data_IF_479821071927
#
_entry.id   IF_479821071927
#
_cell.length_a   1.000
_cell.length_b   1.000
_cell.length_c   1.000
_cell.angle_alpha   90.00
_cell.angle_beta   90.00
_cell.angle_gamma   90.00
#
_symmetry.space_group_name_H-M   'P 1'
#
loop_
_entity.id
_entity.type
_entity.pdbx_description
1 polymer ?
#
# COMPACT_ATOMS: atom_id res chain seq x y z
N UNK A 1 -25.78 -31.83 43.73
CA UNK A 1 -24.95 -31.99 42.46
C UNK A 1 -24.59 -30.77 41.20
N UNK A 2 -25.79 -30.54 40.71
CA UNK A 2 -26.71 -29.62 39.88
C UNK A 2 -25.58 -27.87 40.01
N UNK A 3 -25.57 -27.62 41.29
CA UNK A 3 -25.52 -26.44 41.75
C UNK A 3 -23.76 -26.07 42.16
N UNK A 4 -22.96 -27.10 42.33
CA UNK A 4 -21.88 -27.00 41.94
C UNK A 4 -21.14 -27.06 41.10
N UNK A 5 -21.45 -27.95 39.88
CA UNK A 5 -21.25 -27.78 38.22
C UNK A 5 -21.29 -26.25 38.21
N UNK A 6 -22.95 -25.71 38.30
CA UNK A 6 -23.09 -24.18 38.02
C UNK A 6 -21.94 -23.20 38.78
N UNK A 7 -21.04 -22.73 39.45
CA UNK A 7 -20.57 -22.31 40.59
C UNK A 7 -19.18 -22.51 39.72
N UNK A 8 -18.79 -23.95 39.24
CA UNK A 8 -17.51 -23.98 38.61
C UNK A 8 -17.49 -23.31 37.02
N UNK A 9 -18.66 -23.88 36.57
CA UNK A 9 -18.75 -23.04 35.12
C UNK A 9 -18.89 -21.24 35.12
N UNK A 10 -19.49 -21.04 36.05
CA UNK A 10 -19.57 -19.50 36.35
C UNK A 10 -17.87 -18.90 36.29
N UNK A 11 -17.53 -19.42 37.65
CA UNK A 11 -16.02 -19.45 38.02
C UNK A 11 -15.11 -19.59 36.56
N UNK A 12 -15.11 -20.61 35.61
CA UNK A 12 -14.41 -20.52 34.39
C UNK A 12 -14.63 -19.29 33.73
N UNK A 13 -15.71 -19.11 33.38
CA UNK A 13 -15.88 -18.07 32.32
C UNK A 13 -15.78 -17.08 33.07
N UNK A 14 -15.71 -16.44 34.47
CA UNK A 14 -14.99 -14.81 34.70
C UNK A 14 -13.30 -15.19 35.14
N UNK A 15 -13.13 -16.33 35.02
CA UNK A 15 -11.78 -16.16 35.02
C UNK A 15 -11.02 -16.00 33.47
N UNK A 16 -11.89 -16.59 32.45
CA UNK A 16 -11.34 -16.46 31.03
C UNK A 16 -11.73 -14.75 30.80
N UNK A 17 -13.08 -14.39 31.48
CA UNK A 17 -13.57 -12.64 30.84
C UNK A 17 -12.11 -11.78 31.50
N UNK A 18 -11.95 -12.14 32.87
CA UNK A 18 -10.81 -11.28 33.87
C UNK A 18 -8.88 -11.66 32.82
N UNK A 19 -8.87 -13.16 32.19
CA UNK A 19 -8.15 -12.93 31.56
C UNK A 19 -7.63 -12.16 30.19
N UNK A 20 -8.73 -12.51 29.33
CA UNK A 20 -9.51 -11.36 27.79
C UNK A 20 -8.90 -9.87 28.37
N UNK A 21 -9.88 -9.99 29.33
CA UNK A 21 -9.63 -8.15 29.70
C UNK A 21 -8.03 -7.96 30.14
N UNK A 22 -7.45 -8.51 30.69
CA UNK A 22 -6.26 -8.21 31.18
C UNK A 22 -5.24 -8.15 29.89
N UNK A 23 -5.13 -9.19 28.73
CA UNK A 23 -5.03 -9.35 27.70
C UNK A 23 -5.08 -7.61 26.65
N UNK A 24 -6.18 -7.53 26.45
CA UNK A 24 -6.77 -6.13 25.91
C UNK A 24 -6.09 -5.23 26.79
N UNK A 25 -5.96 -5.04 27.96
CA UNK A 25 -5.64 -3.46 28.55
C UNK A 25 -4.16 -3.99 28.56
N UNK A 26 -3.17 -4.98 28.07
CA UNK A 26 -1.74 -5.14 27.69
C UNK A 26 -1.82 -4.09 26.45
N UNK A 27 -2.29 -5.48 25.76
CA UNK A 27 -2.52 -4.89 24.55
C UNK A 27 -2.40 -3.38 24.19
N UNK A 28 -3.61 -2.80 24.37
CA UNK A 28 -3.92 -1.07 24.16
C UNK A 28 -2.88 -0.39 24.89
N UNK A 29 -1.98 -0.89 25.97
CA UNK A 29 -1.09 0.24 26.58
C UNK A 29 0.54 -0.02 25.82
N UNK A 30 0.79 -1.00 25.66
CA UNK A 30 1.60 -1.55 24.18
C UNK A 30 1.39 -0.54 22.98
N UNK A 31 0.28 -0.51 22.19
CA UNK A 31 -0.30 0.65 21.38
C UNK A 31 0.31 1.78 21.18
N UNK A 32 -0.47 2.37 23.02
CA UNK A 32 0.17 3.44 23.47
C UNK A 32 1.53 3.74 23.66
N UNK A 33 2.15 3.17 23.87
CA UNK A 33 3.65 3.08 24.21
C UNK A 33 4.01 3.21 22.70
N UNK A 34 4.10 2.55 22.12
CA UNK A 34 4.44 2.43 20.73
C UNK A 34 4.51 3.70 20.07
N UNK A 35 3.07 4.20 19.88
CA UNK A 35 2.94 5.91 19.27
C UNK A 35 3.57 6.57 19.89
N UNK A 36 3.56 6.60 21.51
CA UNK A 36 4.66 7.94 22.22
C UNK A 36 5.85 7.84 21.96
N UNK A 37 6.43 6.67 21.27
CA UNK A 37 7.92 6.18 20.78
C UNK A 37 7.67 7.20 19.48
N UNK A 38 6.97 6.86 18.62
CA UNK A 38 6.91 6.75 17.07
C UNK A 38 6.86 8.61 16.80
N UNK A 39 5.94 9.17 17.81
CA UNK A 39 5.70 10.58 17.94
C UNK A 39 6.98 11.81 18.41
N UNK A 40 7.88 10.92 19.26
CA UNK A 40 8.97 11.21 19.69
C UNK A 40 9.99 10.96 18.84
N UNK A 41 10.46 10.15 17.65
CA UNK A 41 11.19 9.28 17.41
C UNK A 41 11.80 10.90 16.12
N UNK A 42 12.79 9.90 15.52
CA UNK A 42 13.54 11.24 14.47
C UNK A 42 13.47 10.60 13.74
N UNK A 43 12.65 10.68 12.49
CA UNK A 43 12.48 10.21 11.22
C UNK A 43 14.13 10.02 10.63
N UNK A 44 14.07 8.59 10.14
CA UNK A 44 15.26 7.85 9.45
C UNK A 44 14.48 7.26 8.04
N UNK A 45 13.56 8.11 7.28
CA UNK A 45 13.49 7.36 6.33
C UNK A 45 14.42 7.27 5.09
N UNK A 46 14.69 6.02 4.30
CA UNK A 46 15.10 5.55 3.09
C UNK A 46 15.43 6.96 2.28
N UNK A 47 16.33 6.89 1.75
CA UNK A 47 16.18 7.98 0.43
C UNK A 47 15.82 7.53 -0.79
N UNK A 48 14.71 8.15 -1.28
CA UNK A 48 13.93 8.09 -2.01
C UNK A 48 12.70 8.02 -1.62
N UNK A 49 12.49 7.95 -0.70
CA UNK A 49 11.19 8.09 0.12
C UNK A 49 10.06 8.90 -0.61
N UNK A 50 8.96 8.21 -0.64
CA UNK A 50 7.96 8.92 -1.82
C UNK A 50 6.60 8.64 -0.51
N UNK A 51 5.71 9.52 -0.82
CA UNK A 51 3.92 9.76 -0.23
C UNK A 51 3.40 9.38 -1.82
N UNK A 52 2.37 8.58 -1.51
CA UNK A 52 1.75 7.95 -2.49
C UNK A 52 0.22 8.60 -2.32
N UNK A 53 -0.43 9.50 -2.63
CA UNK A 53 -1.77 9.80 -2.61
C UNK A 53 -2.72 9.17 -3.49
N UNK A 54 -3.29 8.32 -3.00
CA UNK A 54 -4.30 7.24 -3.09
C UNK A 54 -5.69 7.61 -4.00
N UNK A 55 -5.95 6.53 -4.67
CA UNK A 55 -7.38 7.14 -5.87
C UNK A 55 -8.47 7.66 -4.73
N UNK A 56 -8.99 8.88 -5.02
CA UNK A 56 -9.48 9.65 -4.08
C UNK A 56 -8.81 10.18 -2.35
N UNK A 57 -7.99 11.03 -2.93
CA UNK A 57 -7.01 11.66 -2.26
C UNK A 57 -7.65 12.92 -1.54
N UNK A 58 -7.29 13.88 -1.09
CA UNK A 58 -7.69 15.07 -0.92
C UNK A 58 -9.26 15.16 -0.74
N UNK A 59 -10.00 14.45 -0.32
CA UNK A 59 -11.42 14.35 -0.09
C UNK A 59 -12.15 15.09 -1.80
N UNK A 60 -11.64 13.78 -2.91
CA UNK A 60 -12.20 13.52 -4.29
C UNK A 60 -12.92 12.61 -4.15
N UNK A 61 -13.31 12.09 -5.34
CA UNK A 61 -14.27 10.89 -5.59
C UNK A 61 -13.03 10.13 -6.60
N UNK A 62 -12.81 8.97 -6.46
CA UNK A 62 -11.66 8.51 -6.76
C UNK A 62 -11.82 7.41 -8.23
N UNK A 63 -10.90 7.71 -8.99
CA UNK A 63 -10.20 7.42 -10.23
C UNK A 63 -11.17 8.44 -11.16
N UNK A 64 -11.06 9.88 -11.07
CA UNK A 64 -11.70 10.91 -11.23
C UNK A 64 -10.49 12.14 -12.09
N UNK A 65 -11.18 12.37 -13.10
CA UNK A 65 -10.16 13.62 -13.39
C UNK A 65 -9.66 14.86 -12.44
N UNK A 66 -10.60 15.08 -11.25
CA UNK A 66 -10.64 16.33 -10.23
C UNK A 66 -9.71 15.57 -9.31
N UNK A 67 -9.88 14.20 -8.76
CA UNK A 67 -9.22 13.26 -7.76
C UNK A 67 -7.55 13.61 -8.60
N UNK A 68 -7.45 12.69 -9.90
CA UNK A 68 -6.02 13.43 -10.42
C UNK A 68 -5.35 14.61 -10.40
N UNK A 69 -6.16 15.22 -11.08
CA UNK A 69 -5.73 17.16 -11.02
C UNK A 69 -5.30 17.40 -9.54
N UNK A 70 -6.05 16.99 -8.82
CA UNK A 70 -5.64 17.57 -7.74
C UNK A 70 -4.63 16.98 -6.61
N UNK A 71 -4.47 15.81 -7.14
CA UNK A 71 -3.03 14.81 -6.30
C UNK A 71 -2.15 15.47 -7.15
N UNK A 72 -2.05 15.42 -8.60
CA UNK A 72 -0.75 15.90 -9.02
C UNK A 72 -0.45 16.85 -8.40
N UNK A 73 -1.33 18.62 -8.58
CA UNK A 73 -0.95 19.54 -8.51
C UNK A 73 -0.76 19.56 -6.62
N UNK A 74 -0.55 18.62 -5.85
CA UNK A 74 -0.43 18.79 -4.59
C UNK A 74 1.06 17.95 -4.24
N UNK A 75 1.25 16.32 -5.04
CA UNK A 75 2.39 15.62 -5.06
C UNK A 75 3.55 16.18 -5.38
N UNK A 76 3.38 16.91 -5.96
CA UNK A 76 4.99 17.44 -6.82
C UNK A 76 5.75 16.20 -7.25
N UNK A 77 6.70 15.90 -6.61
CA UNK A 77 7.67 14.69 -7.45
C UNK A 77 7.52 13.84 -7.24
N UNK A 78 6.00 13.65 -5.78
CA UNK A 78 5.41 12.18 -5.30
C UNK A 78 5.02 11.05 -6.07
N UNK A 79 3.98 10.32 -5.53
CA UNK A 79 3.26 9.38 -6.56
C UNK A 79 1.64 9.36 -6.42
N UNK A 80 1.24 9.57 -7.53
CA UNK A 80 -0.21 9.09 -7.10
C UNK A 80 -0.81 7.61 -7.50
N UNK A 81 -1.55 7.06 -7.00
CA UNK A 81 -2.51 5.83 -7.51
C UNK A 81 -3.49 6.41 -8.19
N UNK A 82 -4.12 4.99 -9.26
CA UNK A 82 -4.74 5.11 -10.03
C UNK A 82 -5.30 3.52 -10.04
N UNK A 83 -6.46 3.17 -9.99
CA UNK A 83 -6.84 1.42 -10.33
C UNK A 83 -7.91 1.43 -11.77
N UNK A 84 -6.62 0.35 -12.23
CA UNK A 84 -6.68 0.02 -13.68
C UNK A 84 -7.67 -1.04 -14.12
N UNK A 85 -8.59 -0.82 -14.54
CA UNK A 85 -9.71 -2.31 -15.17
C UNK A 85 -9.50 -2.16 -16.87
N UNK A 86 -9.95 -3.01 -17.33
CA UNK A 86 -10.65 -2.53 -18.92
C UNK A 86 -12.10 -2.45 -18.91
N UNK A 87 -11.79 -2.51 -20.37
CA UNK A 87 -13.42 -2.66 -20.75
C UNK A 87 -14.41 -3.97 -21.42
N UNK A 88 -15.69 -4.54 -21.83
CA UNK A 88 -15.23 -5.15 -22.48
C UNK A 88 -14.64 -5.34 -23.68
N UNK A 89 -13.99 -4.23 -24.32
CA UNK A 89 -13.73 -4.22 -25.93
C UNK A 89 -12.22 -4.26 -25.61
N UNK A 90 -11.29 -4.28 -24.02
CA UNK A 90 -10.20 -4.16 -23.89
C UNK A 90 -9.08 -2.95 -23.46
N UNK A 91 -10.36 -1.99 -23.55
CA UNK A 91 -9.85 -0.37 -23.34
C UNK A 91 -9.49 -0.35 -21.82
N UNK A 92 -8.06 0.04 -21.60
CA UNK A 92 -7.91 0.40 -19.80
C UNK A 92 -8.32 1.91 -19.70
N UNK A 93 -9.10 1.59 -18.53
CA UNK A 93 -9.84 2.13 -17.84
C UNK A 93 -9.60 2.84 -16.28
N UNK A 94 -10.34 3.83 -15.85
CA UNK A 94 -9.65 3.77 -14.14
C UNK A 94 -10.96 3.68 -13.57
N UNK A 95 -11.09 2.40 -12.74
CA UNK A 95 -12.13 1.61 -12.02
C UNK A 95 -11.56 1.11 -11.36
N UNK A 96 -11.89 1.20 -9.37
CA UNK A 96 -11.75 0.06 -8.66
C UNK A 96 -12.67 -1.16 -8.65
N UNK A 97 -13.92 -0.61 -9.26
CA UNK A 97 -15.00 -1.76 -9.32
C UNK A 97 -15.11 -2.63 -10.56
N UNK A 98 -15.70 -3.78 -10.67
CA UNK A 98 -15.62 -4.10 -12.39
C UNK A 98 -17.23 -2.73 -13.26
N UNK A 99 -16.31 -2.54 -14.40
CA UNK A 99 -16.84 -1.78 -15.49
C UNK A 99 -17.51 -2.15 -15.98
N UNK A 100 -18.67 -1.50 -15.94
CA UNK A 100 -20.65 -1.90 -16.12
C UNK A 100 -20.41 -0.52 -17.19
N UNK A 101 -21.17 -0.88 -18.05
CA UNK A 101 -22.45 0.27 -19.33
C UNK A 101 -21.26 0.83 -19.90
N UNK A 102 -21.95 1.96 -20.25
CA UNK A 102 -21.02 3.30 -21.45
C UNK A 102 -20.02 2.85 -20.85
N UNK A 103 -18.91 2.98 -22.04
CA UNK A 103 -17.24 2.73 -21.25
C UNK A 103 -16.79 4.69 -21.53
N UNK A 104 -17.25 5.92 -21.85
CA UNK A 104 -17.42 6.83 -21.81
C UNK A 104 -17.41 7.81 -20.29
N UNK A 105 -18.13 7.07 -19.10
CA UNK A 105 -18.21 7.08 -17.98
C UNK A 105 -16.60 6.60 -17.14
N UNK A 106 -16.10 5.99 -17.87
CA UNK A 106 -14.62 6.22 -16.77
C UNK A 106 -13.72 6.97 -17.64
N UNK A 107 -12.91 7.27 -16.94
CA UNK A 107 -11.33 7.94 -17.49
C UNK A 107 -10.90 7.00 -18.10
N UNK A 108 -10.30 7.43 -19.02
CA UNK A 108 -9.48 6.45 -19.92
C UNK A 108 -7.78 6.26 -19.40
N UNK A 109 -7.65 5.69 -19.64
CA UNK A 109 -5.70 5.25 -19.06
C UNK A 109 -4.66 6.25 -20.49
N UNK A 110 -5.43 6.56 -21.74
CA UNK A 110 -5.12 7.57 -22.34
C UNK A 110 -5.37 8.99 -21.90
N UNK A 111 -6.44 9.42 -21.86
CA UNK A 111 -6.69 10.16 -21.49
C UNK A 111 -5.82 10.99 -20.04
N UNK A 112 -5.87 10.25 -19.06
CA UNK A 112 -4.76 10.34 -17.67
C UNK A 112 -3.38 10.71 -18.18
N UNK A 113 -2.59 9.75 -18.91
CA UNK A 113 -1.37 10.02 -19.63
C UNK A 113 -1.13 10.99 -20.09
N UNK A 114 -1.88 11.68 -20.84
CA UNK A 114 -2.61 13.21 -21.36
C UNK A 114 -1.88 14.38 -20.46
N UNK A 115 -2.38 14.06 -19.01
CA UNK A 115 -2.19 14.79 -18.13
C UNK A 115 -0.80 14.76 -17.41
N UNK A 116 -0.68 13.18 -17.20
CA UNK A 116 0.46 12.34 -16.31
C UNK A 116 1.73 13.14 -16.81
N UNK A 117 1.78 13.02 -18.12
CA UNK A 117 2.60 13.45 -19.08
C UNK A 117 3.69 15.37 -18.95
N UNK A 118 2.55 15.89 -18.39
CA UNK A 118 2.73 17.42 -17.91
C UNK A 118 3.57 17.52 -16.43
N UNK A 119 3.23 16.47 -15.50
CA UNK A 119 3.73 16.94 -13.91
C UNK A 119 5.27 15.96 -14.09
N UNK A 120 6.05 16.05 -12.86
CA UNK A 120 6.99 15.19 -12.81
C UNK A 120 6.71 13.93 -12.03
N UNK A 121 5.74 13.74 -10.89
CA UNK A 121 4.46 12.87 -10.43
C UNK A 121 5.11 11.70 -10.94
N UNK A 122 5.22 10.36 -10.10
CA UNK A 122 4.95 9.17 -11.09
C UNK A 122 3.64 8.68 -10.36
N UNK A 123 3.14 7.88 -10.92
CA UNK A 123 1.83 6.80 -10.94
C UNK A 123 2.42 5.21 -10.73
N UNK A 124 1.39 4.74 -9.86
CA UNK A 124 0.97 3.31 -9.21
C UNK A 124 -0.45 3.08 -9.83
N UNK A 125 -0.14 2.49 -11.08
CA UNK A 125 -1.26 1.56 -11.46
C UNK A 125 -1.49 0.70 -10.99
N UNK A 126 -2.84 0.85 -9.69
CA UNK A 126 -3.20 -0.55 -9.03
C UNK A 126 -3.69 -1.56 -10.03
N UNK A 127 -3.30 -2.76 -10.27
CA UNK A 127 -3.86 -3.45 -11.42
C UNK A 127 -5.19 -4.44 -10.82
N UNK A 128 -6.29 -4.05 -11.09
CA UNK A 128 -7.83 -4.83 -10.93
C UNK A 128 -7.90 -6.19 -11.96
N UNK A 129 -7.29 -6.17 -12.95
CA UNK A 129 -7.28 -7.33 -13.90
C UNK A 129 -6.14 -7.17 -14.96
N UNK A 130 -5.78 -8.66 -15.34
CA UNK A 130 -5.02 -8.61 -16.26
C UNK A 130 -5.11 -9.36 -17.58
N UNK A 131 -6.30 -8.57 -18.27
CA UNK A 131 -6.97 -9.43 -19.40
C UNK A 131 -5.92 -8.83 -20.77
N UNK A 132 -5.45 -7.74 -20.27
CA UNK A 132 -4.86 -6.69 -21.98
C UNK A 132 -3.76 -6.09 -21.00
N UNK A 133 -2.99 -6.70 -20.58
CA UNK A 133 -1.35 -5.59 -20.08
C UNK A 133 -0.44 -4.88 -21.21
N UNK A 134 -0.12 -5.17 -22.37
CA UNK A 134 0.40 -4.70 -23.06
C UNK A 134 -0.10 -3.28 -23.74
N UNK A 135 -1.40 -3.33 -24.08
CA UNK A 135 -1.67 -2.24 -23.87
C UNK A 135 -1.43 -0.92 -23.10
N UNK A 136 -1.15 -1.38 -21.91
CA UNK A 136 -0.88 -0.73 -20.98
C UNK A 136 1.00 0.17 -21.10
N UNK A 137 1.52 -0.64 -21.52
CA UNK A 137 3.04 -0.51 -21.80
C UNK A 137 2.70 0.31 -23.20
N UNK A 138 2.03 0.13 -24.40
CA UNK A 138 2.11 0.62 -25.29
C UNK A 138 1.44 2.26 -25.46
N UNK A 139 0.60 2.08 -24.49
CA UNK A 139 0.21 3.53 -23.86
C UNK A 139 1.36 4.17 -22.99
N UNK A 140 1.80 3.83 -22.49
CA UNK A 140 2.98 4.80 -22.21
C UNK A 140 4.17 5.23 -22.81
N UNK A 141 4.59 4.47 -23.41
CA UNK A 141 5.22 4.71 -24.05
C UNK A 141 5.31 5.92 -25.40
N UNK A 142 3.62 5.45 -25.88
CA UNK A 142 3.09 6.18 -26.67
C UNK A 142 3.12 7.83 -25.90
N UNK A 143 2.93 8.21 -24.79
CA UNK A 143 2.90 9.42 -23.90
C UNK A 143 4.11 10.06 -23.68
N UNK A 144 5.07 8.90 -23.52
CA UNK A 144 6.22 9.16 -23.17
C UNK A 144 6.26 9.24 -21.63
N UNK A 145 5.56 8.58 -20.67
CA UNK A 145 5.55 8.33 -19.46
C UNK A 145 6.41 7.23 -18.46
N UNK A 146 6.55 6.49 -19.34
CA UNK A 146 7.40 4.84 -19.02
C UNK A 146 8.27 5.28 -17.63
N UNK A 147 9.07 6.03 -17.65
CA UNK A 147 9.97 6.37 -16.73
C UNK A 147 8.86 6.53 -14.87
N UNK A 148 7.88 7.30 -15.39
CA UNK A 148 6.98 7.82 -14.25
C UNK A 148 5.76 6.65 -13.92
N UNK A 149 5.58 5.18 -14.43
CA UNK A 149 4.69 3.78 -14.23
C UNK A 149 5.08 3.44 -13.08
N UNK A 150 4.82 2.33 -12.76
CA UNK A 150 4.67 1.08 -12.09
C UNK A 150 3.79 0.95 -11.76
N UNK A 151 3.52 -0.90 -11.06
CA UNK A 151 2.04 -1.40 -11.01
C UNK A 151 2.24 -1.81 -8.87
N UNK A 152 1.41 -1.71 -8.68
CA UNK A 152 0.68 -2.94 -7.66
C UNK A 152 -0.46 -3.74 -8.02
N UNK A 153 -0.95 -4.75 -6.87
CA UNK A 153 -2.15 -5.08 -7.30
C UNK A 153 -1.76 -6.77 -8.81
N UNK A 154 -0.25 -6.98 -7.84
CA UNK A 154 0.16 -7.63 -8.79
C UNK A 154 0.96 -8.77 -7.44
N UNK A 155 -0.42 -10.03 -7.65
CA UNK A 155 0.09 -11.26 -6.72
C UNK A 155 1.68 -12.17 -7.50
N UNK A 156 1.65 -13.10 -6.14
CA UNK A 156 3.03 -14.02 -7.13
C UNK A 156 2.17 -15.18 -8.41
N UNK A 157 1.12 -15.15 -8.45
CA UNK A 157 -0.02 -15.86 -9.50
C UNK A 157 0.29 -14.99 -11.09
N UNK A 158 0.09 -13.56 -10.59
CA UNK A 158 0.15 -12.72 -11.78
C UNK A 158 1.86 -12.33 -12.62
N UNK A 159 2.51 -12.56 -11.51
CA UNK A 159 3.97 -12.04 -11.54
C UNK A 159 4.30 -12.53 -13.37
N UNK A 160 4.22 -13.16 -14.19
CA UNK A 160 4.73 -13.61 -15.19
C UNK A 160 3.92 -13.63 -16.02
N UNK A 161 2.70 -13.22 -15.92
CA UNK A 161 1.80 -12.79 -16.72
C UNK A 161 2.59 -10.63 -16.84
N UNK A 162 2.51 -10.09 -16.40
CA UNK A 162 2.87 -8.52 -16.16
C UNK A 162 4.56 -8.60 -16.60
N UNK A 163 5.26 -9.96 -16.27
CA UNK A 163 6.99 -9.81 -16.84
C UNK A 163 6.28 -9.88 -18.30
N UNK A 164 5.75 -10.64 -18.53
CA UNK A 164 6.10 -11.29 -20.33
C UNK A 164 5.21 -9.86 -21.02
N UNK A 165 4.33 -9.32 -20.20
CA UNK A 165 3.05 -8.28 -21.01
C UNK A 165 3.70 -7.27 -20.84
N UNK A 166 4.37 -6.49 -19.99
CA UNK A 166 5.20 -5.58 -19.80
C UNK A 166 6.27 -5.18 -19.43
N UNK A 167 7.47 -6.08 -19.90
CA UNK A 167 8.81 -6.10 -19.12
C UNK A 167 9.20 -5.08 -18.82
N UNK A 168 8.85 -3.47 -19.48
CA UNK A 168 9.91 -2.79 -19.02
C UNK A 168 9.11 -1.73 -18.02
N UNK A 169 8.14 -2.20 -17.18
CA UNK A 169 6.95 -1.66 -16.37
C UNK A 169 7.83 -2.31 -15.35
N UNK A 170 8.54 -1.90 -13.94
CA UNK A 170 8.87 -2.38 -12.79
C UNK A 170 7.26 -2.74 -11.91
N UNK A 171 7.08 -3.90 -11.00
CA UNK A 171 6.06 -3.42 -9.95
C UNK A 171 6.69 -3.93 -8.63
N UNK A 172 5.24 -3.45 -7.84
CA UNK A 172 6.04 -4.47 -6.34
C UNK A 172 4.64 -5.61 -6.57
N UNK A 173 5.49 -6.84 -5.45
CA UNK A 173 4.59 -7.71 -5.01
C UNK A 173 3.81 -7.24 -3.89
N UNK A 174 2.20 -7.76 -4.25
CA UNK A 174 1.19 -8.00 -3.24
C UNK A 174 1.52 -9.05 -2.55
N UNK A 175 1.50 -8.87 -0.96
CA UNK A 175 1.92 -9.80 -0.16
C UNK A 175 0.90 -9.62 0.96
N UNK A 176 0.57 -10.84 1.49
CA UNK A 176 -0.61 -11.12 2.56
C UNK A 176 0.08 -12.43 3.54
N UNK A 177 1.30 -12.14 4.07
CA UNK A 177 1.97 -12.35 5.34
C UNK A 177 1.18 -13.18 6.06
N UNK A 178 1.74 -14.64 6.53
CA UNK A 178 1.04 -15.13 8.04
C UNK A 178 0.95 -13.85 9.60
N UNK A 179 0.71 -13.43 10.16
CA UNK A 179 0.92 -12.66 10.71
C UNK A 179 1.83 -13.26 12.16
N UNK A 180 1.87 -14.56 12.27
CA UNK A 180 2.32 -15.40 13.09
C UNK A 180 3.84 -15.80 13.34
N UNK A 181 4.50 -15.47 12.08
CA UNK A 181 5.35 -15.54 11.30
C UNK A 181 6.21 -14.53 10.86
N UNK A 182 5.82 -13.24 11.08
CA UNK A 182 6.16 -11.81 10.56
C UNK A 182 7.80 -11.64 11.37
N UNK A 183 7.73 -12.04 12.13
CA UNK A 183 9.05 -12.11 12.83
C UNK A 183 9.62 -13.37 12.81
N UNK A 184 9.71 -14.22 11.71
CA UNK A 184 10.43 -15.57 11.78
C UNK A 184 11.54 -15.30 10.11
N UNK A 185 12.54 -14.88 10.51
CA UNK A 185 13.65 -14.83 9.73
C UNK A 185 13.57 -15.68 8.55
N UNK A 186 13.46 -16.92 8.29
CA UNK A 186 13.52 -18.17 7.73
C UNK A 186 12.07 -17.98 6.69
N UNK A 187 11.24 -17.48 7.23
CA UNK A 187 9.63 -16.97 6.92
C UNK A 187 9.81 -15.53 5.99
N UNK A 188 10.92 -14.78 6.44
CA UNK A 188 10.73 -13.42 5.99
C UNK A 188 11.89 -13.66 4.42
N UNK A 189 12.86 -14.78 5.04
CA UNK A 189 13.92 -15.02 3.89
C UNK A 189 12.74 -16.14 2.75
N UNK A 190 12.08 -16.44 3.15
CA UNK A 190 11.20 -16.91 2.05
C UNK A 190 10.50 -16.25 0.97
N UNK A 191 9.58 -14.86 1.65
CA UNK A 191 8.99 -14.23 0.82
C UNK A 191 10.12 -13.22 0.31
N UNK A 192 11.07 -12.53 0.54
CA UNK A 192 12.11 -11.95 -0.26
C UNK A 192 12.42 -12.92 -1.69
N UNK A 193 12.95 -14.05 -1.18
CA UNK A 193 12.82 -15.19 -2.26
C UNK A 193 11.72 -14.95 -3.22
N UNK A 194 10.62 -15.14 -2.88
CA UNK A 194 9.27 -15.15 -3.99
C UNK A 194 9.24 -13.64 -4.55
N UNK A 195 9.74 -12.54 -4.25
CA UNK A 195 9.82 -11.22 -4.58
C UNK A 195 10.59 -11.42 -5.66
N UNK A 196 12.15 -11.70 -5.51
CA UNK A 196 13.25 -12.32 -6.25
C UNK A 196 13.02 -12.80 -7.46
N UNK A 197 12.14 -13.83 -7.28
CA UNK A 197 11.90 -14.96 -8.24
C UNK A 197 11.24 -14.36 -9.35
N UNK A 198 10.00 -13.87 -8.47
CA UNK A 198 9.03 -12.77 -9.17
C UNK A 198 9.87 -11.96 -10.55
N UNK A 199 10.99 -11.55 -9.87
CA UNK A 199 11.90 -10.45 -10.27
C UNK A 199 10.78 -8.66 -10.05
N UNK A 200 10.02 -8.83 -9.17
CA UNK A 200 9.46 -7.53 -8.13
C UNK A 200 10.40 -6.53 -7.97
N UNK A 201 9.94 -5.42 -7.95
CA UNK A 201 11.45 -4.55 -7.18
C UNK A 201 11.16 -4.67 -5.17
N UNK A 202 10.13 -5.03 -5.09
CA UNK A 202 9.72 -4.64 -3.67
C UNK A 202 8.35 -5.16 -3.53
N UNK A 203 7.77 -5.16 -2.06
CA UNK A 203 7.23 -5.10 -1.53
C UNK A 203 5.48 -4.57 -1.63
N UNK A 204 4.51 -4.97 -1.85
CA UNK A 204 3.05 -3.81 -1.56
C UNK A 204 2.08 -4.26 -0.55
N UNK A 205 1.91 -4.01 0.49
CA UNK A 205 1.55 -4.81 2.04
C UNK A 205 1.03 -4.08 3.05
N UNK A 206 -0.45 -4.08 3.71
CA UNK A 206 -0.99 -3.22 4.49
C UNK A 206 -0.19 -2.96 5.76
N UNK A 207 -0.49 -2.32 5.99
CA UNK A 207 0.58 -1.56 6.77
C UNK A 207 0.60 -1.90 8.28
N UNK A 208 -0.47 -2.67 8.58
CA UNK A 208 -0.83 -3.46 9.85
C UNK A 208 0.31 -5.11 9.96
N UNK A 209 0.36 -5.59 8.85
CA UNK A 209 0.98 -6.69 8.68
C UNK A 209 2.67 -7.22 8.50
N UNK A 210 2.87 -5.38 8.28
CA UNK A 210 4.64 -5.36 8.65
C UNK A 210 4.92 -5.19 9.90
N UNK A 211 6.40 -5.53 10.07
CA UNK A 211 7.20 -5.57 11.04
C UNK A 211 8.20 -4.86 10.78
N UNK A 212 9.52 -4.24 11.34
CA UNK A 212 10.59 -3.76 11.56
C UNK A 212 11.75 -4.67 11.10
N UNK A 213 11.61 -6.22 11.44
CA UNK A 213 12.25 -6.95 11.14
C UNK A 213 11.77 -7.70 9.39
N UNK A 214 10.86 -7.30 9.23
CA UNK A 214 10.13 -7.67 7.86
C UNK A 214 10.83 -6.40 6.83
N UNK A 215 10.61 -5.51 7.51
CA UNK A 215 11.44 -4.55 6.51
C UNK A 215 12.96 -4.24 6.38
N UNK A 216 13.73 -4.70 6.90
CA UNK A 216 14.74 -4.96 7.43
C UNK A 216 15.80 -5.71 6.39
N UNK A 217 14.72 -7.15 6.40
CA UNK A 217 15.34 -7.96 5.84
C UNK A 217 14.65 -7.84 4.27
N UNK A 218 14.05 -7.01 4.23
CA UNK A 218 13.62 -6.93 2.55
C UNK A 218 14.87 -5.20 2.03
N UNK A 219 14.96 -4.72 2.96
CA UNK A 219 16.38 -3.63 2.37
C UNK A 219 17.55 -4.41 2.36
N UNK A 220 17.80 -5.61 3.54
CA UNK A 220 19.00 -6.15 3.33
C UNK A 220 19.56 -6.32 1.70
N UNK A 221 18.21 -7.19 1.56
CA UNK A 221 18.16 -7.72 -0.06
C UNK A 221 17.85 -6.56 -1.32
N UNK A 222 18.08 -5.14 -0.95
CA UNK A 222 17.57 -4.50 -1.77
C UNK A 222 16.48 -4.27 -2.35
N UNK A 223 15.21 -4.75 -1.79
CA UNK A 223 13.96 -4.87 -1.88
C UNK A 223 13.33 -3.60 -1.18
N UNK A 224 12.16 -2.96 -2.00
CA UNK A 224 11.56 -1.71 -1.75
C UNK A 224 10.37 -2.59 -0.50
N UNK A 225 10.35 -1.29 0.53
CA UNK A 225 8.65 -1.57 1.03
C UNK A 225 7.66 -0.34 0.70
N UNK A 226 6.40 -0.82 0.41
CA UNK A 226 5.33 0.04 0.14
C UNK A 226 4.47 -0.18 1.06
N UNK A 227 3.98 0.41 1.46
CA UNK A 227 2.31 0.47 2.75
C UNK A 227 1.33 1.25 2.59
N UNK A 228 0.32 0.30 2.55
CA UNK A 228 -1.00 0.66 2.17
C UNK A 228 -2.53 0.48 3.05
N UNK A 229 -3.19 1.32 3.61
CA UNK A 229 -3.65 2.19 2.84
C UNK A 229 -3.67 2.73 4.77
N UNK A 230 -2.89 4.29 5.03
CA UNK A 230 -2.44 4.96 5.85
C UNK A 230 -3.27 6.04 6.04
N UNK A 231 -4.28 5.99 6.83
CA UNK A 231 -5.25 7.33 6.96
C UNK A 231 -5.65 8.12 7.63
N UNK A 232 -5.19 7.50 8.52
CA UNK A 232 -5.28 8.08 9.90
C UNK A 232 -3.82 8.62 10.75
N UNK A 233 -3.89 9.38 11.60
CA UNK A 233 -3.10 10.29 12.29
C UNK A 233 -1.88 9.27 12.81
N UNK A 234 -2.49 8.76 13.57
CA UNK A 234 -1.84 7.99 14.49
C UNK A 234 -1.53 6.68 14.40
N UNK A 235 -1.40 6.24 13.21
CA UNK A 235 -0.77 4.94 11.82
C UNK A 235 -0.36 5.99 11.16
N UNK A 236 -0.34 6.93 10.64
CA UNK A 236 1.00 7.50 9.92
C UNK A 236 1.86 7.72 11.11
N UNK A 237 2.05 8.42 11.96
CA UNK A 237 3.48 8.11 13.05
C UNK A 237 4.01 6.90 13.68
N UNK A 238 3.31 5.82 13.51
CA UNK A 238 3.28 4.30 13.52
C UNK A 238 4.09 3.81 12.03
N UNK A 239 3.51 4.06 11.17
CA UNK A 239 4.29 3.69 9.90
C UNK A 239 5.71 4.43 9.31
N UNK A 240 5.61 5.81 9.75
CA UNK A 240 6.77 6.24 9.59
C UNK A 240 7.84 5.79 10.32
N UNK A 241 7.27 5.21 11.80
CA UNK A 241 8.85 5.00 12.76
C UNK A 241 9.40 3.60 11.80
N UNK A 242 8.41 3.06 11.21
CA UNK A 242 9.58 1.15 10.82
C UNK A 242 9.74 2.13 9.21
N UNK A 243 10.27 3.37 8.85
CA UNK A 243 11.09 2.99 7.90
C UNK A 243 10.57 2.46 6.55
N UNK A 244 9.54 2.49 6.29
CA UNK A 244 9.56 2.12 4.67
C UNK A 244 10.07 3.04 2.90
N UNK A 245 9.63 2.22 2.28
CA UNK A 245 10.22 3.41 1.28
C UNK A 245 9.15 4.24 0.47
N UNK A 246 7.66 3.57 1.03
CA UNK A 246 6.28 4.34 0.24
C UNK A 246 5.41 4.16 1.06
N UNK A 247 4.41 5.31 1.59
CA UNK A 247 3.35 5.08 2.21
C UNK A 247 2.26 5.91 1.08
N UNK A 248 1.22 4.64 1.19
CA UNK A 248 -0.16 5.26 0.26
C UNK A 248 -0.97 5.57 1.74
N UNK A 249 -1.47 7.16 0.69
CA UNK A 249 -2.40 7.86 1.94
C UNK A 249 -3.49 8.30 1.43
N UNK A 250 -4.84 7.89 1.65
CA UNK A 250 -6.04 9.48 1.17
C UNK A 250 -5.99 10.61 1.69
N UNK A 251 -4.76 10.96 2.93
CA UNK A 251 -4.80 12.21 3.63
C UNK A 251 -2.94 12.55 3.36
N UNK A 252 -2.33 12.71 1.92
CA UNK A 252 -0.97 12.90 2.00
C UNK A 252 -0.72 14.46 2.44
N UNK A 253 -1.77 15.49 2.78
CA UNK A 253 -1.35 16.95 3.26
C UNK A 253 -1.21 16.42 4.79
N UNK A 254 -1.88 15.85 5.48
CA UNK A 254 -1.51 15.62 6.75
C UNK A 254 -0.36 14.27 6.93
N UNK A 255 -0.06 13.60 6.07
CA UNK A 255 1.42 12.73 6.33
C UNK A 255 2.90 13.73 5.68
N UNK A 256 2.64 14.70 4.99
CA UNK A 256 3.71 15.66 4.81
C UNK A 256 3.44 16.49 5.79
N UNK A 257 2.49 17.05 6.31
CA UNK A 257 2.66 17.93 8.06
C UNK A 257 3.81 17.30 8.69
N UNK A 258 2.90 15.48 9.11
CA UNK A 258 3.74 15.21 10.24
C UNK A 258 5.35 15.09 9.94
N UNK A 259 5.59 14.34 8.45
CA UNK A 259 6.90 14.64 8.08
C UNK A 259 8.04 15.29 8.47
N UNK A 260 6.86 16.44 8.02
CA UNK A 260 7.72 18.26 7.96
C UNK A 260 8.02 18.35 9.72
N UNK A 261 6.59 18.46 10.50
CA UNK A 261 7.30 18.92 12.00
C UNK A 261 8.32 17.69 12.66
N UNK A 262 8.13 16.68 12.12
CA UNK A 262 9.41 15.54 13.04
C UNK A 262 10.79 15.82 11.91
N UNK A 263 10.91 16.17 11.27
CA UNK A 263 11.96 16.41 10.58
C UNK A 263 12.66 17.74 11.16
N UNK A 264 11.93 18.78 11.86
CA UNK A 264 12.72 20.09 12.32
C UNK A 264 12.96 19.86 14.00
N UNK A 265 12.59 18.11 14.72
CA UNK A 265 13.03 18.17 15.97
C UNK A 265 14.47 17.56 16.20
#
# INVERSE_FOLDING_TARGET
>A
MKNKKFKIAASVIASVLILISVVFAVFTLSEKKALKQAKLAQLNLPEGFTVTAHAGALNTEPNTMDSITKSLDFIGNGVIEVDVRFTSSGKPVLSHNEVEGEEDKYVSLEEFFSVLKKYPAKVNLDLKEFSNLPIIQELAEKYEVMDQVFFTGVFEEEAQNVKTSCPDIPYYLNVYPNPIRIKNDSYLDSIAKTITDCGAIGININYRLVSEEMITTMHEKNLLVSLWTVDNEDDMYIALAEAPDNITTRNPDLLTDIIEKQSKN
#
